data_IF_908963828001
#
_entry.id   IF_908963828001
#
_cell.length_a   1.000
_cell.length_b   1.000
_cell.length_c   1.000
_cell.angle_alpha   90.00
_cell.angle_beta   90.00
_cell.angle_gamma   90.00
#
_symmetry.space_group_name_H-M   'P 1'
#
loop_
_entity.id
_entity.type
_entity.pdbx_description
1 polymer ?
#
# COMPACT_ATOMS: atom_id res chain seq x y z
N UNK A 1 -10.39 -18.31 -1.97
CA UNK A 1 -9.03 -19.00 -1.89
C UNK A 1 -7.49 -18.27 -1.91
N UNK A 2 -8.03 -18.31 -3.54
CA UNK A 2 -6.90 -17.89 -4.96
C UNK A 2 -6.57 -16.11 -4.33
N UNK A 3 -8.05 -15.60 -4.27
CA UNK A 3 -7.46 -13.67 -4.39
C UNK A 3 -7.51 -13.40 -2.69
N UNK A 4 -7.75 -14.67 -2.30
CA UNK A 4 -7.31 -13.92 -0.53
C UNK A 4 -5.17 -14.56 -0.24
N UNK A 5 -4.96 -15.35 -1.21
CA UNK A 5 -3.76 -15.93 -1.34
C UNK A 5 -3.35 -14.88 -1.85
N UNK A 6 -3.54 -14.36 -2.87
CA UNK A 6 -2.76 -13.15 -3.79
C UNK A 6 -2.71 -11.95 -2.67
N UNK A 7 -3.87 -11.70 -2.06
CA UNK A 7 -3.63 -10.25 -1.26
C UNK A 7 -2.83 -10.82 -0.09
N UNK A 8 -2.46 -11.86 0.55
CA UNK A 8 -1.32 -11.80 1.72
C UNK A 8 -0.29 -12.20 0.89
N UNK A 9 -0.04 -12.32 -0.44
CA UNK A 9 1.10 -12.40 -0.92
C UNK A 9 1.52 -11.10 -1.22
N UNK A 10 0.97 -10.17 -1.68
CA UNK A 10 1.10 -8.94 -1.65
C UNK A 10 1.24 -8.31 -0.80
N UNK A 11 0.96 -8.24 0.50
CA UNK A 11 1.56 -7.68 1.60
C UNK A 11 2.71 -8.48 2.18
N UNK A 12 2.72 -9.62 2.47
CA UNK A 12 4.35 -10.43 2.04
C UNK A 12 5.50 -9.85 1.11
N UNK A 13 5.46 -9.51 -0.08
CA UNK A 13 6.02 -8.62 -0.90
C UNK A 13 6.49 -7.32 -0.81
N UNK A 14 5.45 -6.71 -0.08
CA UNK A 14 5.86 -5.26 0.09
C UNK A 14 6.32 -5.27 1.56
N UNK A 15 5.93 -6.17 2.78
CA UNK A 15 6.91 -6.16 4.00
C UNK A 15 8.39 -6.63 3.33
N UNK A 16 8.51 -8.11 2.41
CA UNK A 16 9.50 -7.74 2.06
C UNK A 16 10.78 -6.94 1.45
N UNK A 17 10.09 -6.12 0.58
CA UNK A 17 10.88 -4.76 0.05
C UNK A 17 11.00 -3.82 1.28
N UNK A 18 10.95 -3.52 2.44
CA UNK A 18 10.81 -2.89 3.50
C UNK A 18 12.39 -2.95 4.02
N UNK A 19 13.05 -1.75 4.28
CA UNK A 19 14.29 -1.66 5.38
C UNK A 19 13.84 -2.23 6.51
N UNK A 20 14.89 -2.97 7.11
CA UNK A 20 16.63 -2.97 6.77
C UNK A 20 16.50 -4.19 6.68
N UNK A 21 16.11 -5.24 6.24
CA UNK A 21 16.86 -6.69 5.92
C UNK A 21 16.09 -6.93 4.80
N UNK A 22 14.95 -6.15 3.85
CA UNK A 22 14.34 -6.50 2.72
C UNK A 22 15.41 -5.94 1.35
N UNK A 23 14.50 -6.29 0.32
CA UNK A 23 15.25 -6.12 -1.09
C UNK A 23 14.19 -5.33 -1.63
N UNK A 24 15.20 -3.97 -1.73
CA UNK A 24 13.87 -2.45 -2.16
C UNK A 24 13.31 -2.83 -3.60
N UNK A 25 13.85 -3.75 -4.31
CA UNK A 25 13.81 -3.71 -5.47
C UNK A 25 12.16 -4.58 -6.23
N UNK A 26 11.87 -5.18 -4.90
CA UNK A 26 10.62 -6.36 -4.94
C UNK A 26 9.33 -5.53 -4.61
N UNK A 27 9.61 -3.61 -4.30
CA UNK A 27 8.43 -3.05 -4.38
C UNK A 27 7.86 -2.98 -5.49
N UNK A 28 8.27 -2.81 -6.68
CA UNK A 28 8.37 -2.67 -7.85
C UNK A 28 7.01 -4.03 -8.49
N UNK A 29 7.15 -5.50 -7.85
CA UNK A 29 6.32 -6.46 -8.20
C UNK A 29 5.50 -6.78 -7.25
N UNK A 30 5.89 -6.23 -5.59
CA UNK A 30 4.81 -5.95 -4.45
C UNK A 30 3.08 -6.22 -4.93
N UNK A 31 2.96 -4.96 -5.61
CA UNK A 31 1.50 -4.44 -5.85
C UNK A 31 0.61 -5.63 -7.06
N UNK A 32 1.27 -6.28 -7.87
CA UNK A 32 1.12 -7.21 -8.99
C UNK A 32 -0.05 -8.23 -8.63
N UNK A 33 0.17 -8.81 -7.36
CA UNK A 33 -1.08 -9.88 -7.10
C UNK A 33 -1.94 -8.86 -6.93
N UNK A 34 -1.84 -8.01 -6.18
CA UNK A 34 -3.40 -7.12 -5.79
C UNK A 34 -3.91 -6.46 -6.98
N UNK A 35 -3.05 -6.02 -7.69
CA UNK A 35 -3.69 -5.07 -8.68
C UNK A 35 -4.40 -6.46 -10.03
N UNK A 36 -3.36 -7.50 -9.77
CA UNK A 36 -4.09 -8.77 -10.49
C UNK A 36 -5.49 -9.04 -10.16
N UNK A 37 -5.79 -9.16 -8.57
CA UNK A 37 -6.91 -9.44 -8.39
C UNK A 37 -8.21 -8.64 -8.31
N UNK A 38 -7.58 -7.10 -8.55
CA UNK A 38 -8.71 -6.92 -8.69
C UNK A 38 -8.99 -6.13 -10.12
N UNK A 39 -8.40 -6.46 -11.31
CA UNK A 39 -8.24 -7.02 -12.60
C UNK A 39 -9.42 -8.01 -12.89
N UNK A 40 -9.05 -9.11 -12.58
CA UNK A 40 -9.82 -10.43 -12.12
C UNK A 40 -11.48 -10.33 -11.91
N UNK A 41 -11.55 -9.53 -11.04
CA UNK A 41 -12.88 -8.92 -9.98
C UNK A 41 -13.52 -8.33 -11.14
N UNK A 42 -12.89 -6.93 -11.36
CA UNK A 42 -13.50 -6.27 -12.49
C UNK A 42 -14.15 -6.84 -13.57
N UNK A 43 -13.04 -7.57 -14.13
CA UNK A 43 -13.47 -7.93 -15.37
C UNK A 43 -14.77 -8.67 -15.86
N UNK A 44 -15.13 -10.29 -14.28
CA UNK A 44 -16.31 -10.50 -14.06
C UNK A 44 -17.12 -10.18 -14.25
N UNK A 45 -17.65 -9.19 -14.18
CA UNK A 45 -18.73 -7.99 -13.30
C UNK A 45 -18.79 -8.59 -12.13
N UNK A 46 -18.31 -9.70 -11.59
CA UNK A 46 -18.71 -10.06 -9.90
C UNK A 46 -18.29 -9.05 -8.76
N UNK A 47 -17.49 -7.85 -9.67
CA UNK A 47 -16.54 -7.25 -8.51
C UNK A 47 -17.85 -6.45 -7.32
N UNK A 48 -17.88 -7.53 -6.69
CA UNK A 48 -17.98 -6.55 -5.17
C UNK A 48 -17.68 -5.55 -4.72
N UNK A 49 -17.50 -4.34 -4.25
CA UNK A 49 -16.60 -3.68 -3.70
C UNK A 49 -16.00 -3.68 -2.27
N UNK A 50 -16.74 -5.19 -1.77
CA UNK A 50 -16.11 -5.36 -0.51
C UNK A 50 -15.17 -6.60 -0.46
N UNK A 51 -15.43 -7.27 -1.86
CA UNK A 51 -14.58 -8.16 -2.04
C UNK A 51 -13.08 -7.89 -2.36
N UNK A 52 -13.01 -6.83 -3.18
CA UNK A 52 -11.79 -5.77 -3.29
C UNK A 52 -11.18 -4.95 -2.11
N UNK A 53 -12.62 -4.47 -1.55
CA UNK A 53 -12.11 -3.67 -0.25
C UNK A 53 -11.31 -5.18 0.79
N UNK A 54 -11.80 -5.97 1.38
CA UNK A 54 -10.94 -7.15 1.71
C UNK A 54 -10.11 -7.38 1.45
N UNK A 55 -9.45 -7.55 0.30
CA UNK A 55 -8.30 -8.35 -0.17
C UNK A 55 -7.46 -7.26 0.08
N UNK A 56 -7.57 -5.96 -0.38
CA UNK A 56 -6.97 -5.12 -0.28
C UNK A 56 -6.56 -4.76 1.20
N UNK A 57 -7.49 -4.89 2.55
CA UNK A 57 -7.38 -4.59 4.10
C UNK A 57 -6.21 -5.77 4.50
N UNK A 58 -6.57 -7.14 4.14
CA UNK A 58 -5.66 -8.21 4.19
C UNK A 58 -4.59 -7.81 3.81
N UNK A 59 -4.23 -7.73 2.55
CA UNK A 59 -2.62 -7.30 1.70
C UNK A 59 -1.95 -6.10 2.58
N UNK A 60 -2.71 -4.78 3.07
CA UNK A 60 -2.37 -3.86 3.90
C UNK A 60 -2.56 -4.16 5.49
N UNK A 61 -3.25 -4.94 6.20
CA UNK A 61 -2.77 -5.17 7.41
C UNK A 61 -1.83 -6.19 7.58
N UNK A 62 -1.18 -7.24 6.92
CA UNK A 62 -0.14 -7.97 6.72
C UNK A 62 1.16 -7.16 6.49
N UNK A 63 0.93 -6.10 5.37
CA UNK A 63 2.30 -5.14 5.02
C UNK A 63 2.56 -4.41 6.31
N UNK A 64 1.56 -3.54 7.11
CA UNK A 64 1.20 -2.92 8.55
C UNK A 64 1.47 -3.89 9.03
N UNK A 65 1.62 -4.69 10.01
CA UNK A 65 1.76 -5.75 10.72
C UNK A 65 3.40 -6.37 10.59
N UNK A 66 3.98 -6.93 9.46
CA UNK A 66 5.50 -7.20 9.45
C UNK A 66 5.95 -6.33 9.57
N UNK A 67 5.82 -5.16 9.02
CA UNK A 67 7.26 -3.89 9.02
C UNK A 67 6.99 -3.42 10.32
N UNK A 68 5.60 -3.34 11.13
CA UNK A 68 6.00 -1.91 11.93
C UNK A 68 5.35 -2.92 13.05
N UNK A 69 5.50 -3.89 13.15
CA UNK A 69 5.42 -5.02 14.76
C UNK A 69 6.41 -4.26 15.72
N UNK A 70 7.76 -3.92 15.76
CA UNK A 70 7.95 -3.36 16.77
C UNK A 70 7.48 -1.97 17.41
N UNK A 71 6.32 -1.41 17.26
CA UNK A 71 5.90 -0.24 17.97
C UNK A 71 4.93 -1.42 18.80
N UNK A 72 4.85 -2.27 18.97
CA UNK A 72 4.18 -3.07 20.08
C UNK A 72 4.73 -2.91 21.68
N UNK A 73 6.21 -3.31 20.94
CA UNK A 73 7.28 -2.56 22.19
C UNK A 73 6.98 -1.44 23.23
N UNK A 74 6.35 0.04 22.29
CA UNK A 74 6.35 0.87 22.98
C UNK A 74 4.65 0.90 23.61
N UNK A 75 3.94 1.05 22.89
CA UNK A 75 2.48 1.09 22.94
C UNK A 75 1.42 -0.37 22.33
N UNK A 76 1.01 -1.01 22.86
CA UNK A 76 0.32 -2.51 22.88
C UNK A 76 -1.09 -1.96 22.20
N UNK A 77 -1.54 -0.67 22.71
CA UNK A 77 -3.11 -0.31 22.01
C UNK A 77 -2.78 1.04 21.08
N UNK A 78 -2.13 1.23 20.84
CA UNK A 78 -1.20 2.35 19.57
C UNK A 78 -0.87 1.61 19.00
N UNK A 79 -0.03 0.74 18.90
CA UNK A 79 0.00 -0.33 17.36
C UNK A 79 -0.75 -0.74 17.31
N UNK A 80 -1.91 -1.50 17.85
CA UNK A 80 -3.45 -1.94 16.93
C UNK A 80 -3.92 -1.05 16.42
N UNK A 81 -4.29 0.17 16.93
CA UNK A 81 -4.78 1.15 16.32
C UNK A 81 -4.28 1.38 14.75
N UNK A 82 -2.87 1.41 15.17
CA UNK A 82 -1.64 1.47 13.83
C UNK A 82 -2.33 0.72 12.97
N UNK A 83 -2.09 -0.07 13.03
CA UNK A 83 -2.42 -1.46 11.72
C UNK A 83 -3.51 -1.65 11.54
N UNK A 84 -4.51 -1.83 11.89
CA UNK A 84 -5.96 -1.45 11.52
C UNK A 84 -6.41 -0.35 11.03
N UNK A 85 -6.46 1.10 11.70
CA UNK A 85 -6.43 1.86 10.81
C UNK A 85 -5.64 2.38 9.99
N UNK A 86 -4.45 2.23 9.79
CA UNK A 86 -3.60 2.70 8.42
C UNK A 86 -4.04 1.48 7.30
N UNK A 87 -3.92 0.57 7.73
CA UNK A 87 -4.99 -0.38 6.68
C UNK A 87 -5.61 -0.10 6.17
N UNK A 88 -7.00 0.25 6.67
CA UNK A 88 -8.32 0.67 6.71
C UNK A 88 -8.39 2.04 5.47
N UNK A 89 -7.60 3.35 6.28
CA UNK A 89 -7.30 4.28 4.89
C UNK A 89 -6.59 3.82 3.87
N UNK A 90 -5.29 3.18 3.83
CA UNK A 90 -5.13 2.59 2.54
C UNK A 90 -6.34 1.96 1.91
N UNK A 91 -6.67 1.06 2.28
CA UNK A 91 -7.64 -0.14 1.98
C UNK A 91 -8.71 1.12 0.70
N UNK A 92 -8.96 2.09 1.53
CA UNK A 92 -9.91 3.13 1.35
C UNK A 92 -9.87 3.90 -0.18
N UNK A 93 -8.26 4.32 0.16
CA UNK A 93 -7.63 4.50 -1.36
C UNK A 93 -7.39 3.48 -2.11
N UNK A 94 -7.01 2.55 -2.28
CA UNK A 94 -7.72 1.32 -2.87
C UNK A 94 -8.98 1.32 -3.83
N UNK A 95 -9.85 1.13 -3.03
CA UNK A 95 -11.29 1.25 -3.60
C UNK A 95 -11.64 2.51 -4.01
N UNK A 96 -11.09 3.63 -3.73
CA UNK A 96 -11.43 4.57 -4.59
C UNK A 96 -10.69 4.20 -6.37
N UNK A 97 -9.40 4.10 -6.13
CA UNK A 97 -9.10 3.39 -7.40
C UNK A 97 -9.46 2.14 -8.46
N UNK A 98 -10.14 1.00 -7.59
CA UNK A 98 -11.58 0.34 -7.73
C UNK A 98 -12.91 1.22 -8.82
N UNK A 99 -13.14 2.09 -8.19
CA UNK A 99 -14.46 2.78 -8.11
C UNK A 99 -14.09 3.71 -9.93
N UNK A 100 -12.69 4.38 -9.36
CA UNK A 100 -12.41 4.78 -10.81
C UNK A 100 -12.02 3.73 -12.18
N UNK A 101 -11.36 2.84 -11.56
CA UNK A 101 -10.76 1.88 -12.99
C UNK A 101 -12.64 0.88 -13.57
N UNK A 102 -13.27 1.07 -13.01
CA UNK A 102 -14.38 0.30 -13.36
C UNK A 102 -15.30 1.37 -14.62
N UNK A 103 -14.82 2.75 -14.79
CA UNK A 103 -15.04 3.87 -15.75
C UNK A 103 -14.90 4.13 -16.39
N UNK A 104 -13.36 3.59 -16.41
CA UNK A 104 -12.35 4.60 -17.33
C UNK A 104 -11.40 3.52 -18.04
N UNK A 105 -10.12 3.63 -18.90
CA UNK A 105 -9.02 2.96 -19.44
C UNK A 105 -8.25 2.67 -18.02
N UNK A 106 -7.54 1.36 -18.73
CA UNK A 106 -6.39 1.31 -17.67
C UNK A 106 -5.60 2.06 -17.84
N UNK A 107 -4.97 3.19 -18.62
CA UNK A 107 -4.00 4.30 -18.48
C UNK A 107 -4.46 5.57 -17.29
N UNK A 108 -5.78 5.78 -17.70
CA UNK A 108 -5.96 6.78 -16.62
C UNK A 108 -6.44 6.28 -15.20
N UNK A 109 -6.50 5.26 -15.01
CA UNK A 109 -7.04 4.79 -13.73
C UNK A 109 -5.93 4.17 -12.90
N UNK A 110 -4.34 3.81 -13.56
CA UNK A 110 -3.26 3.80 -13.20
C UNK A 110 -2.84 5.12 -12.60
N UNK A 111 -3.12 6.29 -13.59
CA UNK A 111 -2.45 7.71 -13.01
C UNK A 111 -3.12 7.67 -12.19
N UNK A 112 -4.41 7.80 -12.44
CA UNK A 112 -5.32 7.87 -10.70
C UNK A 112 -4.99 7.23 -9.49
N UNK A 113 -4.14 6.45 -9.56
CA UNK A 113 -3.90 5.56 -8.62
C UNK A 113 -2.52 5.73 -7.99
N UNK A 114 -1.96 6.06 -8.96
CA UNK A 114 -0.42 6.78 -8.54
C UNK A 114 -1.10 8.30 -7.53
N UNK A 115 -1.73 8.65 -8.53
CA UNK A 115 -2.13 10.19 -8.04
C UNK A 115 -2.41 10.24 -6.46
N UNK A 116 -3.70 9.34 -6.40
CA UNK A 116 -4.17 9.47 -4.94
C UNK A 116 -3.47 8.63 -4.13
N UNK A 117 -2.42 8.39 -4.52
CA UNK A 117 -1.63 6.75 -3.47
C UNK A 117 -0.50 8.23 -2.57
N UNK A 118 -0.02 9.08 -3.73
CA UNK A 118 0.90 10.14 -3.32
C UNK A 118 0.26 11.28 -2.38
N UNK A 119 -0.95 11.77 -2.91
CA UNK A 119 -1.62 12.39 -2.32
C UNK A 119 -2.03 11.93 -0.78
N UNK A 120 -2.42 10.64 -0.98
CA UNK A 120 -2.73 10.05 0.87
C UNK A 120 -1.72 10.05 1.49
N UNK A 121 -0.68 9.75 0.81
CA UNK A 121 0.89 9.25 1.51
C UNK A 121 1.27 10.97 2.17
N UNK A 122 1.36 12.23 1.38
CA UNK A 122 1.38 13.40 1.82
C UNK A 122 0.32 13.97 2.92
N UNK A 123 -1.05 13.57 2.66
CA UNK A 123 -2.45 14.04 3.80
C UNK A 123 -1.57 13.25 4.82
N UNK A 124 -1.27 11.81 4.75
CA UNK A 124 -1.36 11.40 6.21
C UNK A 124 0.12 11.55 6.66
N UNK A 125 1.27 12.65 6.40
CA UNK A 125 1.97 13.14 6.78
C UNK A 125 2.04 14.81 7.58
N UNK A 126 0.96 14.72 7.22
CA UNK A 126 0.42 16.52 7.97
C UNK A 126 -0.93 16.56 8.76
N UNK A 127 -1.27 15.31 9.01
CA UNK A 127 -2.64 14.99 10.07
C UNK A 127 -1.91 14.86 11.44
N UNK A 128 -2.92 14.97 12.76
CA UNK A 128 -2.94 14.52 13.73
C UNK A 128 -2.64 12.98 13.78
N UNK A 129 -2.74 12.43 13.32
CA UNK A 129 -2.41 10.70 13.39
C UNK A 129 -1.59 10.35 12.20
N UNK A 130 -0.17 11.50 11.90
CA UNK A 130 0.27 11.01 11.03
C UNK A 130 1.61 9.55 11.58
N UNK A 131 1.56 8.70 10.21
CA UNK A 131 2.14 7.37 9.89
C UNK A 131 3.33 7.30 8.45
N UNK A 132 4.13 8.28 9.16
CA UNK A 132 5.12 8.21 7.87
C UNK A 132 5.84 7.05 7.72
N UNK A 133 5.96 6.00 8.14
CA UNK A 133 6.47 4.82 8.22
C UNK A 133 7.04 4.12 6.69
N UNK A 134 5.46 4.10 6.21
CA UNK A 134 5.01 2.85 5.11
C UNK A 134 4.42 4.13 3.94
N UNK A 135 5.17 5.53 3.80
CA UNK A 135 5.56 5.64 2.51
C UNK A 135 6.59 5.52 1.53
N UNK A 136 5.78 5.17 0.42
CA UNK A 136 6.78 3.96 -0.86
C UNK A 136 8.15 4.60 -0.59
N UNK A 137 8.62 5.90 -0.82
CA UNK A 137 9.65 6.82 -0.93
C UNK A 137 10.72 5.96 0.04
N UNK A 138 10.49 5.53 1.02
CA UNK A 138 11.40 4.81 2.50
C UNK A 138 11.61 3.55 2.06
N UNK A 139 11.42 2.82 1.26
CA UNK A 139 11.67 1.56 1.04
C UNK A 139 13.05 1.62 0.35
N UNK A 140 13.46 2.83 -0.24
CA UNK A 140 15.04 3.07 -0.74
C UNK A 140 16.00 3.69 0.38
N UNK A 141 15.41 4.00 1.77
CA UNK A 141 16.52 4.22 2.50
C UNK A 141 17.79 3.94 2.58
N UNK A 142 18.16 2.88 2.59
CA UNK A 142 19.37 2.59 2.53
C UNK A 142 20.30 2.84 1.51
N UNK A 143 19.34 2.69 0.42
CA UNK A 143 20.06 3.19 -1.27
C UNK A 143 20.27 4.43 -1.45
N UNK A 144 21.17 5.44 -0.86
CA UNK A 144 21.16 6.73 -0.45
C UNK A 144 21.47 7.07 -1.82
N UNK A 145 22.17 5.96 -2.45
CA UNK A 145 23.13 6.43 -4.14
C UNK A 145 22.14 6.63 -5.02
N UNK A 146 21.14 5.85 -4.99
CA UNK A 146 19.78 5.77 -5.84
C UNK A 146 18.84 6.74 -5.71
N UNK A 147 18.59 7.42 -4.68
CA UNK A 147 17.54 8.76 -4.43
C UNK A 147 18.25 9.83 -4.41
N UNK A 148 18.89 9.98 -5.08
CA UNK A 148 19.67 11.47 -4.73
C UNK A 148 18.68 12.63 -4.83
N UNK A 149 17.97 12.64 -5.94
CA UNK A 149 16.80 13.35 -6.41
C UNK A 149 15.97 13.56 -5.23
N UNK A 150 15.68 12.95 -4.42
CA UNK A 150 15.61 13.02 -2.44
C UNK A 150 15.38 14.52 -2.27
N UNK A 151 17.15 14.70 -2.39
CA UNK A 151 17.21 16.21 -1.99
C UNK A 151 16.31 17.59 -2.87
N UNK A 152 15.78 17.11 -3.99
CA UNK A 152 15.23 18.01 -4.43
C UNK A 152 13.28 17.69 -4.89
N UNK A 153 13.31 17.06 -4.67
CA UNK A 153 11.75 16.10 -4.62
C UNK A 153 11.17 15.53 -3.27
N UNK A 154 11.86 15.42 -2.19
CA UNK A 154 11.40 14.82 -0.67
C UNK A 154 10.99 13.01 -1.29
N UNK A 155 10.67 12.23 -0.50
CA UNK A 155 10.58 11.09 -0.67
C UNK A 155 9.09 10.95 -1.86
N UNK A 156 8.47 11.96 -2.19
CA UNK A 156 7.66 11.36 -2.93
C UNK A 156 7.72 11.72 -4.57
N UNK A 157 8.96 12.62 -4.93
CA UNK A 157 9.96 12.45 -6.18
C UNK A 157 10.30 11.22 -7.04
#
# INVERSE_FOLDING_TARGET
MKHLLLALLTGILLALAWPTYGISLLVFVAWVPLLWVEYQLRSTGKASKGKVFLCSYLSFLVWNTLTTWWIWNSTVVGSLFAFLVNSLLMSLVFLAYHIVAKRNSTKISSIFFITIWIAFEKFHHHWDFSWPWLSLGNVFSENVSWIQWYEYTGIFG
#
